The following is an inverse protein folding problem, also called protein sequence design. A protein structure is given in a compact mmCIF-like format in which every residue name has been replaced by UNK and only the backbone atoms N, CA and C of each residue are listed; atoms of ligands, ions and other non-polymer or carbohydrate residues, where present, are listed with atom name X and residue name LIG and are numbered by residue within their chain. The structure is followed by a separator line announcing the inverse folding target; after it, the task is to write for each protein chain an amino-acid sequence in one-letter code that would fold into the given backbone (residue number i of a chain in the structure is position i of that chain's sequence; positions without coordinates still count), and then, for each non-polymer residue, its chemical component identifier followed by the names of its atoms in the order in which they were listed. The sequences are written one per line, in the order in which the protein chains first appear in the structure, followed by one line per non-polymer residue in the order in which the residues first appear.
data_IF_370447848494
#
_entry.id   IF_370447848494
#
_cell.length_a   1.000
_cell.length_b   1.000
_cell.length_c   1.000
_cell.angle_alpha   90.00
_cell.angle_beta   90.00
_cell.angle_gamma   90.00
#
_symmetry.space_group_name_H-M   'P 1'
#
loop_
_entity.id
_entity.type
_entity.pdbx_description
1 polymer ?
#
# COMPACT_ATOMS: atom_id res chain seq x y z
N UNK A 1 11.19 -4.51 -12.54
CA UNK A 1 10.44 -5.53 -12.45
C UNK A 1 9.15 -5.70 -12.75
N UNK A 2 8.88 -6.85 -13.39
CA UNK A 2 7.87 -7.06 -14.29
C UNK A 2 6.28 -7.09 -13.51
N UNK A 3 5.64 -6.65 -14.32
CA UNK A 3 3.89 -5.96 -13.71
C UNK A 3 3.33 -7.78 -12.90
N UNK A 4 3.07 -7.54 -11.46
CA UNK A 4 2.71 -8.91 -10.78
C UNK A 4 1.58 -9.54 -11.22
N UNK A 5 0.84 -9.10 -11.99
CA UNK A 5 -0.98 -9.26 -12.89
C UNK A 5 -1.96 -8.52 -12.56
N UNK A 6 -2.98 -9.42 -13.01
CA UNK A 6 -4.09 -8.11 -13.21
C UNK A 6 -4.61 -7.65 -11.53
N UNK A 7 -5.29 -6.65 -11.33
CA UNK A 7 -5.45 -6.18 -9.54
C UNK A 7 -6.90 -6.72 -9.43
N UNK A 8 -6.93 -7.62 -8.39
CA UNK A 8 -8.59 -8.15 -7.79
C UNK A 8 -9.40 -7.19 -8.37
N UNK A 9 -9.03 -6.01 -7.71
CA UNK A 9 -10.36 -5.09 -7.94
C UNK A 9 -9.99 -3.73 -8.79
N UNK A 10 -10.29 -2.86 -9.43
CA UNK A 10 -10.19 -2.11 -10.57
C UNK A 10 -9.00 -1.13 -9.85
N UNK A 11 -8.48 -1.37 -10.60
CA UNK A 11 -6.65 -0.33 -10.48
C UNK A 11 -7.10 1.04 -10.05
N UNK A 12 -6.77 1.63 -9.16
CA UNK A 12 -6.49 3.42 -8.59
C UNK A 12 -5.82 3.85 -9.47
N UNK A 13 -5.80 4.64 -10.05
CA UNK A 13 -5.06 5.68 -11.32
C UNK A 13 -4.54 7.28 -10.53
N UNK A 14 -3.52 7.85 -10.38
CA UNK A 14 -2.90 8.33 -9.62
C UNK A 14 -1.43 9.05 -10.45
N UNK A 15 -1.80 10.37 -10.41
CA UNK A 15 -1.15 11.67 -11.24
C UNK A 15 -0.06 12.27 -9.81
N UNK A 16 1.26 11.35 -9.72
CA UNK A 16 2.36 11.93 -8.85
C UNK A 16 2.56 13.65 -8.99
N UNK A 17 2.94 14.22 -7.97
CA UNK A 17 2.92 15.60 -8.13
C UNK A 17 4.56 15.65 -8.62
N UNK A 18 5.30 16.42 -8.95
CA UNK A 18 6.29 16.44 -9.02
C UNK A 18 7.22 17.85 -8.77
N UNK A 19 8.23 17.92 -8.51
CA UNK A 19 9.15 18.73 -7.55
C UNK A 19 8.46 20.81 -7.30
N UNK A 20 8.18 20.87 -8.70
CA UNK A 20 7.46 22.06 -8.63
C UNK A 20 5.77 22.34 -8.45
N UNK A 21 5.72 20.86 -8.23
CA UNK A 21 3.99 21.02 -7.86
C UNK A 21 3.25 20.59 -9.26
N UNK A 22 3.91 20.72 -10.29
CA UNK A 22 3.32 20.40 -11.39
C UNK A 22 2.53 18.96 -11.57
N UNK A 23 1.94 18.60 -12.67
CA UNK A 23 1.38 16.91 -12.41
C UNK A 23 2.34 16.37 -13.77
N UNK A 24 3.32 15.36 -12.42
CA UNK A 24 4.09 14.50 -12.86
C UNK A 24 3.32 12.99 -13.64
N UNK A 25 4.17 12.21 -12.95
CA UNK A 25 3.93 10.26 -13.47
C UNK A 25 2.65 9.83 -13.29
N UNK A 26 2.33 9.41 -14.19
CA UNK A 26 0.94 8.48 -14.09
C UNK A 26 1.14 7.45 -13.68
N UNK A 27 0.85 6.88 -12.16
CA UNK A 27 0.89 5.48 -11.83
C UNK A 27 -0.55 4.89 -11.70
N UNK A 28 -0.42 3.04 -11.86
CA UNK A 28 -1.44 2.65 -11.04
C UNK A 28 -1.35 2.04 -10.46
N UNK A 29 -2.15 1.78 -9.13
CA UNK A 29 -1.94 1.36 -7.73
C UNK A 29 -2.96 -0.52 -8.35
N UNK A 30 -2.30 -1.05 -7.70
CA UNK A 30 -3.19 -2.69 -7.89
C UNK A 30 -2.77 -3.63 -6.43
N UNK A 31 -4.04 -4.26 -6.46
CA UNK A 31 -3.31 -5.25 -5.46
C UNK A 31 -3.85 -6.79 -5.81
N UNK A 32 -3.42 -8.17 -5.66
CA UNK A 32 -4.04 -9.04 -5.69
C UNK A 32 -4.89 -9.49 -4.99
N UNK A 33 -5.24 -10.98 -5.15
CA UNK A 33 -6.38 -11.30 -4.17
C UNK A 33 -5.98 -11.66 -3.63
N UNK A 34 -6.59 -11.23 -2.11
CA UNK A 34 -6.83 -11.66 -0.75
C UNK A 34 -6.87 -13.45 -0.03
N UNK A 35 -5.52 -13.62 0.14
CA UNK A 35 -5.66 -15.15 0.79
C UNK A 35 -6.06 -15.25 2.11
N UNK A 36 -7.01 -15.62 2.06
CA UNK A 36 -7.59 -15.70 3.93
C UNK A 36 -7.13 -16.93 4.56
N UNK A 37 -6.82 -16.50 6.01
CA UNK A 37 -6.04 -17.66 6.62
C UNK A 37 -7.38 -18.31 7.40
N UNK A 38 -7.11 -19.45 8.36
CA UNK A 38 -8.20 -20.02 8.97
C UNK A 38 -8.67 -18.90 10.14
N UNK A 39 -7.35 -18.16 10.86
CA UNK A 39 -7.58 -17.16 11.87
C UNK A 39 -8.09 -16.22 11.30
N UNK A 40 -8.21 -15.83 10.05
CA UNK A 40 -9.42 -14.36 9.67
C UNK A 40 -8.53 -13.84 9.08
N UNK A 41 -7.14 -14.04 9.38
CA UNK A 41 -5.74 -12.79 8.27
C UNK A 41 -6.48 -12.93 6.99
N UNK A 42 -6.40 -11.55 6.31
CA UNK A 42 -6.47 -11.30 5.09
C UNK A 42 -4.88 -10.74 4.62
N UNK A 43 -4.01 -12.07 3.71
CA UNK A 43 -2.99 -11.49 3.46
C UNK A 43 -3.08 -10.90 1.76
N UNK A 44 -2.17 -10.01 1.21
CA UNK A 44 -2.57 -9.75 -0.08
C UNK A 44 -1.28 -8.99 -0.28
N UNK A 45 -0.87 -8.40 -1.56
CA UNK A 45 0.23 -7.80 -2.24
C UNK A 45 -0.68 -6.83 -2.85
N UNK A 46 0.27 -5.22 -2.33
CA UNK A 46 0.34 -4.39 -3.10
C UNK A 46 1.18 -3.44 -3.93
N UNK A 47 0.80 -2.81 -4.85
CA UNK A 47 2.11 -2.50 -6.18
C UNK A 47 1.88 -0.98 -6.73
N UNK A 48 2.43 -0.45 -7.23
CA UNK A 48 3.15 0.61 -8.19
C UNK A 48 3.09 -0.06 -9.58
N UNK A 49 2.74 0.44 -10.52
CA UNK A 49 3.44 0.16 -11.42
C UNK A 49 2.95 1.12 -12.90
N UNK A 50 3.51 1.32 -13.80
CA UNK A 50 3.72 2.07 -15.08
C UNK A 50 3.64 1.28 -16.61
N UNK A 51 3.91 2.11 -17.37
CA UNK A 51 4.31 1.60 -18.74
C UNK A 51 5.37 0.30 -18.61
N UNK A 52 6.32 0.57 -17.71
CA UNK A 52 7.49 -0.35 -17.76
C UNK A 52 7.70 -1.53 -16.37
N UNK A 53 6.64 -1.39 -16.02
CA UNK A 53 6.37 -2.53 -14.69
C UNK A 53 5.95 -1.92 -13.53
N UNK A 54 7.02 -2.49 -12.42
CA UNK A 54 6.49 -2.01 -10.78
C UNK A 54 7.59 -0.74 -10.94
N UNK A 55 6.85 0.22 -10.31
CA UNK A 55 7.81 1.57 -9.90
C UNK A 55 8.84 1.38 -8.90
N UNK A 56 9.44 2.10 -8.80
CA UNK A 56 10.60 1.98 -7.41
C UNK A 56 9.99 3.20 -6.41
N UNK A 57 9.95 2.54 -5.69
CA UNK A 57 9.67 3.20 -4.16
C UNK A 57 10.23 5.04 -4.24
N UNK A 58 11.23 5.52 -4.90
CA UNK A 58 11.97 6.50 -4.83
C UNK A 58 10.94 7.39 -6.02
N UNK A 59 10.01 6.90 -6.64
CA UNK A 59 9.43 7.86 -7.19
C UNK A 59 8.07 8.27 -6.47
N UNK A 60 7.62 7.82 -5.17
CA UNK A 60 6.96 8.32 -4.56
C UNK A 60 7.46 8.68 -3.24
N UNK A 61 8.64 8.80 -3.37
CA UNK A 61 9.59 9.45 -2.07
C UNK A 61 9.17 10.74 -1.36
N UNK A 62 9.36 11.03 -0.44
CA UNK A 62 9.22 12.70 -0.17
C UNK A 62 9.85 13.70 -0.92
N UNK A 63 9.31 14.43 -1.35
CA UNK A 63 9.86 15.59 -2.18
C UNK A 63 10.91 16.37 -1.84
N UNK A 64 11.03 17.02 -0.42
CA UNK A 64 11.79 17.32 0.68
C UNK A 64 12.60 17.00 1.67
N UNK A 65 14.07 16.86 1.32
CA UNK A 65 14.69 16.38 2.18
C UNK A 65 15.10 14.41 2.27
N UNK A 66 16.46 13.82 2.64
CA UNK A 66 16.37 12.34 2.37
C UNK A 66 15.24 12.00 3.74
N UNK A 67 14.64 11.01 2.82
CA UNK A 67 13.71 10.90 3.96
C UNK A 67 13.92 10.36 5.15
N UNK A 68 13.41 10.82 6.10
CA UNK A 68 14.09 10.50 7.78
C UNK A 68 13.70 9.28 8.01
N UNK A 69 12.44 8.26 7.49
CA UNK A 69 12.16 7.34 7.54
C UNK A 69 12.23 6.32 6.59
N UNK A 70 11.91 4.27 7.02
CA UNK A 70 11.46 3.96 6.02
C UNK A 70 10.71 3.87 5.07
N UNK A 71 10.70 3.26 3.65
CA UNK A 71 9.31 3.98 3.08
C UNK A 71 7.99 3.09 4.08
N UNK A 72 8.25 1.33 3.79
CA UNK A 72 7.32 0.93 5.01
C UNK A 72 7.05 1.28 6.26
N UNK A 73 7.32 2.39 6.85
CA UNK A 73 7.16 2.78 7.85
C UNK A 73 6.15 4.03 7.64
N UNK A 74 6.07 4.87 6.78
CA UNK A 74 5.47 6.09 6.53
C UNK A 74 4.13 5.66 5.74
N UNK A 75 4.57 4.97 4.88
CA UNK A 75 2.96 4.04 3.99
C UNK A 75 2.15 3.24 4.96
N UNK A 76 3.07 2.66 5.70
CA UNK A 76 2.00 2.06 6.38
C UNK A 76 1.57 2.59 7.89
N UNK A 77 1.93 3.67 8.34
CA UNK A 77 1.08 4.69 8.83
C UNK A 77 0.02 5.42 8.62
N UNK A 78 0.08 5.94 7.28
CA UNK A 78 -0.92 6.47 6.58
C UNK A 78 -2.19 5.12 6.78
N UNK A 79 -1.69 4.32 5.44
CA UNK A 79 -2.57 3.43 5.16
C UNK A 79 -3.33 2.64 6.56
N UNK A 80 -2.67 2.13 7.60
CA UNK A 80 -3.40 2.10 8.80
C UNK A 80 -4.15 3.14 9.83
N UNK A 81 -4.06 4.13 9.13
CA UNK A 81 -4.73 5.38 9.54
C UNK A 81 -6.34 5.75 8.67
N UNK A 82 -6.28 5.11 7.60
CA UNK A 82 -6.94 5.32 6.50
C UNK A 82 -7.74 3.55 6.75
N UNK A 83 -7.64 2.74 7.13
CA UNK A 83 -8.20 1.66 7.72
C UNK A 83 -8.82 1.73 9.07
N UNK A 84 -8.63 2.51 9.94
CA UNK A 84 -8.72 2.79 11.05
C UNK A 84 -10.75 2.62 11.30
N UNK A 85 -11.15 1.74 12.43
CA UNK A 85 -12.22 1.42 12.25
C UNK A 85 -13.19 0.61 11.65
N UNK A 86 -12.12 -0.35 10.60
CA UNK A 86 -12.17 -1.26 9.51
C UNK A 86 -11.57 -2.26 10.50
N UNK A 87 -10.37 -2.03 10.78
CA UNK A 87 -9.40 -3.19 11.27
C UNK A 87 -10.13 -3.42 12.42
N UNK A 88 -10.03 -4.99 12.85
CA UNK A 88 -9.73 -5.08 14.28
C UNK A 88 -8.67 -4.44 15.31
N UNK A 89 -8.62 -5.49 16.67
CA UNK A 89 -7.64 -4.61 17.91
C UNK A 89 -7.63 -5.86 18.59
N UNK A 90 -6.34 -5.98 18.80
CA UNK A 90 -6.31 -6.40 20.15
C UNK A 90 -4.73 -5.56 21.07
N UNK A 91 -5.09 -5.72 22.42
CA UNK A 91 -5.01 -4.90 23.29
C UNK A 91 -4.34 -3.44 23.04
N UNK A 92 -5.47 -2.55 22.33
CA UNK A 92 -5.64 -1.13 21.84
C UNK A 92 -4.91 -1.37 20.64
N UNK A 93 -4.29 -2.30 19.89
CA UNK A 93 -3.50 -1.94 18.81
C UNK A 93 -4.55 -2.70 17.35
N UNK A 94 -4.37 -1.72 16.43
CA UNK A 94 -4.77 -2.75 15.32
C UNK A 94 -4.08 -3.69 14.51
N UNK A 95 -4.92 -4.78 13.71
CA UNK A 95 -4.44 -5.53 13.38
C UNK A 95 -3.99 -5.77 12.03
N UNK A 96 -2.91 -4.71 11.87
CA UNK A 96 -2.28 -5.15 10.33
C UNK A 96 -0.51 -5.00 10.44
N UNK A 97 -0.15 -5.68 9.43
CA UNK A 97 0.99 -5.91 9.21
C UNK A 97 1.53 -5.60 8.10
N UNK A 98 2.46 -4.90 7.28
CA UNK A 98 3.59 -4.33 6.56
C UNK A 98 4.71 -4.66 6.34
N UNK A 99 5.17 -5.49 5.11
CA UNK A 99 6.50 -5.45 5.06
C UNK A 99 7.16 -4.96 3.55
N UNK A 100 8.15 -4.51 3.10
CA UNK A 100 8.76 -4.40 1.75
C UNK A 100 9.89 -5.48 1.53
N UNK A 101 10.14 -5.91 0.07
CA UNK A 101 11.72 -6.50 0.15
C UNK A 101 12.28 -5.34 0.90
N UNK A 102 13.95 -6.11 1.16
CA UNK A 102 14.66 -5.55 1.73
C UNK A 102 15.13 -4.34 0.57
N UNK A 103 15.82 -3.51 0.84
CA UNK A 103 16.59 -2.27 -0.14
C UNK A 103 17.99 -3.18 -0.34
N UNK A 104 18.57 -3.10 -1.36
CA UNK A 104 19.66 -3.90 -1.89
C UNK A 104 20.81 -2.63 -1.33
N UNK A 105 20.87 -1.30 -1.19
CA UNK A 105 21.23 -0.62 -0.04
C UNK A 105 20.41 -0.02 1.08
N UNK A 106 21.02 -0.63 2.24
CA UNK A 106 20.20 -0.18 3.26
C UNK A 106 20.60 1.36 3.17
N UNK A 107 21.27 2.07 3.10
CA UNK A 107 21.59 3.88 3.49
C UNK A 107 20.44 4.55 2.33
N UNK A 108 20.09 3.62 1.51
CA UNK A 108 19.19 3.93 0.46
C UNK A 108 17.87 3.15 0.39
N UNK A 109 17.20 3.39 1.50
CA UNK A 109 16.09 2.43 1.95
C UNK A 109 15.03 2.92 0.89
N UNK A 110 14.70 3.76 0.21
CA UNK A 110 13.93 3.88 -0.90
C UNK A 110 14.20 3.29 -1.86
N UNK A 111 15.05 3.26 -2.67
CA UNK A 111 15.79 2.15 -3.95
C UNK A 111 15.42 0.73 -3.75
N UNK A 112 14.08 0.56 -3.86
CA UNK A 112 13.54 -0.84 -3.80
C UNK A 112 12.05 -1.01 -4.74
N UNK A 113 11.39 -1.73 -5.47
CA UNK A 113 10.43 -2.07 -5.63
C UNK A 113 9.15 -0.92 -4.81
N UNK A 114 8.28 -0.31 -5.56
CA UNK A 114 7.46 -0.10 -4.38
C UNK A 114 6.12 -1.36 -4.35
N UNK A 115 6.61 -2.52 -3.84
CA UNK A 115 5.49 -3.46 -3.45
C UNK A 115 5.58 -3.71 -1.77
N UNK A 116 4.04 -3.84 -1.17
CA UNK A 116 3.74 -4.45 0.16
C UNK A 116 3.49 -4.82 0.02
N UNK A 117 3.76 -6.55 0.95
CA UNK A 117 2.90 -7.24 1.82
C UNK A 117 2.36 -6.79 2.80
N UNK A 118 0.94 -7.00 2.66
CA UNK A 118 -0.32 -6.56 3.65
C UNK A 118 -0.43 -7.68 4.02
N UNK A 119 -0.95 -7.39 5.80
CA UNK A 119 -1.86 -8.59 6.13
C UNK A 119 -2.97 -7.54 7.12
N UNK A 120 -3.90 -7.71 7.34
CA UNK A 120 -5.14 -7.52 7.80
C UNK A 120 -5.69 -8.35 8.39
N UNK A 121 -6.17 -8.02 9.77
CA UNK A 121 -7.32 -8.73 10.23
C UNK A 121 -8.96 -7.50 10.62
N UNK A 122 -9.84 -7.91 9.67
CA UNK A 122 -11.17 -6.97 9.81
C UNK A 122 -11.83 -6.84 10.54
N UNK A 123 -12.76 -5.88 11.50
CA UNK A 123 -13.30 -6.02 12.51
C UNK A 123 -14.54 -6.85 12.28
N UNK A 124 -14.86 -8.15 13.24
CA UNK A 124 -15.88 -9.15 13.27
C UNK A 124 -17.07 -8.66 12.37
N UNK A 125 -17.30 -7.52 13.17
CA UNK A 125 -18.81 -7.16 12.52
C UNK A 125 -18.95 -6.35 10.72
N UNK A 126 -17.53 -5.60 10.65
CA UNK A 126 -17.20 -4.94 9.45
C UNK A 126 -16.80 -6.06 8.14
N UNK A 127 -16.18 -7.17 8.46
CA UNK A 127 -16.18 -8.33 8.05
C UNK A 127 -17.41 -9.23 7.55
N UNK A 128 -18.33 -9.23 8.26
CA UNK A 128 -19.31 -9.57 8.09
C UNK A 128 -20.79 -9.21 6.88
N UNK A 129 -20.37 -8.16 7.29
CA UNK A 129 -21.06 -6.92 6.23
C UNK A 129 -20.94 -6.22 5.38
N UNK A 130 -19.09 -6.43 4.75
CA UNK A 130 -18.78 -5.93 3.19
C UNK A 130 -18.55 -6.91 2.92
N UNK A 131 -18.85 -7.02 1.08
CA UNK A 131 -17.83 -8.11 0.12
C UNK A 131 -16.85 -8.32 0.55
N UNK A 132 -16.08 -8.77 -0.14
CA UNK A 132 -14.11 -8.90 -0.42
C UNK A 132 -14.03 -8.06 -1.36
N UNK A 133 -15.03 -7.45 -2.44
CA UNK A 133 -14.52 -6.51 -3.36
C UNK A 133 -14.63 -5.10 -3.01
N UNK A 134 -14.96 -4.97 -1.32
CA UNK A 134 -15.68 -3.56 -0.50
C UNK A 134 -14.37 -3.52 0.01
N UNK A 135 -13.88 -4.84 0.77
CA UNK A 135 -13.29 -4.61 1.69
C UNK A 135 -11.41 -4.41 0.95
N UNK A 136 -11.23 -4.79 -0.52
CA UNK A 136 -10.56 -4.80 -0.92
C UNK A 136 -10.25 -3.01 -1.55
N UNK A 137 -11.18 -2.71 -2.40
CA UNK A 137 -11.19 -1.09 -2.22
C UNK A 137 -10.60 -0.51 -1.37
N UNK A 138 -11.40 -0.62 -0.12
CA UNK A 138 -10.48 -0.09 1.08
C UNK A 138 -8.93 0.33 1.02
N UNK A 139 -9.01 -1.59 0.95
CA UNK A 139 -7.42 -1.45 1.00
C UNK A 139 -7.20 -0.64 -0.07
N UNK A 140 -6.76 -0.25 -1.39
CA UNK A 140 -6.84 -0.05 -2.20
C UNK A 140 -6.65 1.43 -2.45
N UNK A 141 -7.51 1.88 -2.01
CA UNK A 141 -7.94 3.67 -1.26
C UNK A 141 -7.03 4.02 -0.71
N UNK A 142 -6.72 3.10 0.54
CA UNK A 142 -6.05 3.71 1.60
C UNK A 142 -4.45 3.53 0.99
N UNK A 143 -4.08 2.62 0.14
CA UNK A 143 -3.12 2.71 -0.76
C UNK A 143 -2.40 3.81 -1.30
N UNK A 144 -3.84 4.33 -2.12
CA UNK A 144 -3.69 5.44 -2.79
C UNK A 144 -3.66 6.48 -2.28
N UNK A 145 -4.21 6.92 -0.96
CA UNK A 145 -3.48 7.71 -0.27
C UNK A 145 -2.27 8.19 0.33
N UNK A 146 -1.67 6.60 0.85
CA UNK A 146 -0.57 6.75 1.28
C UNK A 146 0.77 6.97 0.15
N UNK A 147 0.21 6.84 -0.74
CA UNK A 147 1.39 6.55 -2.01
C UNK A 147 1.07 8.69 -2.54
N UNK A 148 -0.20 9.20 -2.50
CA UNK A 148 -0.38 10.67 -2.48
C UNK A 148 0.50 11.14 -1.32
N UNK A 149 0.06 11.18 -0.54
CA UNK A 149 0.81 12.21 0.94
C UNK A 149 2.36 11.65 1.38
N UNK A 150 2.74 10.70 0.78
CA UNK A 150 4.20 10.11 0.83
C UNK A 150 5.22 11.59 0.18
#
# INVERSE_FOLDING_TARGET
MPRPGPSFVREERLRLRGPDGSLGREVLLGMSEPSIMDDGWWLTTLWGVDGDGVIEATVVAPMAGPPPEQPVAMLGRILAGALAGLLDQEDDRQLIRLRMLPAADESRPWQRPLLLWLAVRWDPVRGAVMRPNELAREILRAFARSVEAA
#
